data_IF_218532154880
#
_entry.id   IF_218532154880
#
_cell.length_a   1.000
_cell.length_b   1.000
_cell.length_c   1.000
_cell.angle_alpha   90.00
_cell.angle_beta   90.00
_cell.angle_gamma   90.00
#
_symmetry.space_group_name_H-M   'P 1'
#
loop_
_entity.id
_entity.type
_entity.pdbx_description
1 polymer ?
#
# COMPACT_ATOMS: atom_id res chain seq x y z
N UNK A 1 -13.40 -3.30 1.58
CA UNK A 1 -12.08 -3.75 0.89
C UNK A 1 -11.42 -3.18 1.62
N UNK A 2 -11.31 -1.74 2.79
CA UNK A 2 -10.86 -1.42 3.99
C UNK A 2 -10.65 -1.92 4.77
N UNK A 3 -11.37 -3.27 5.41
CA UNK A 3 -11.87 -3.92 6.61
C UNK A 3 -10.45 -5.47 5.86
N UNK A 4 -10.99 -5.55 4.51
CA UNK A 4 -9.92 -6.47 4.37
C UNK A 4 -8.35 -6.11 4.53
N UNK A 5 -8.00 -4.58 3.92
CA UNK A 5 -6.72 -4.19 3.95
C UNK A 5 -5.91 -4.56 5.74
N UNK A 6 -7.21 -4.02 6.27
CA UNK A 6 -6.68 -3.78 7.90
C UNK A 6 -6.60 -5.37 8.25
N UNK A 7 -7.68 -6.21 7.90
CA UNK A 7 -7.24 -7.98 8.55
C UNK A 7 -6.16 -8.71 7.97
N UNK A 8 -5.22 -8.23 6.83
CA UNK A 8 -3.98 -8.43 6.61
C UNK A 8 -2.91 -7.68 6.72
N UNK A 9 -2.78 -6.87 7.71
CA UNK A 9 -1.76 -6.27 8.46
C UNK A 9 -1.01 -4.97 7.79
N UNK A 10 -2.10 -4.54 6.74
CA UNK A 10 -1.90 -3.04 6.52
C UNK A 10 -1.65 -1.89 7.79
N UNK A 11 -0.82 -1.35 7.89
CA UNK A 11 -0.56 0.02 8.54
C UNK A 11 -0.82 1.65 8.46
N UNK A 12 -1.09 1.68 7.35
CA UNK A 12 -1.74 2.82 6.76
C UNK A 12 -2.23 2.55 5.14
N UNK A 13 -3.24 3.25 4.60
CA UNK A 13 -4.06 3.55 3.55
C UNK A 13 -3.95 5.35 3.15
N UNK A 14 -3.08 5.66 1.90
CA UNK A 14 -2.87 6.17 0.98
C UNK A 14 -4.34 6.71 -0.06
N UNK A 15 -5.28 7.33 0.22
CA UNK A 15 -5.90 8.24 -1.19
C UNK A 15 -5.30 8.92 -2.20
N UNK A 16 -5.36 8.47 -2.71
CA UNK A 16 -4.85 9.04 -4.50
C UNK A 16 -6.18 9.59 -5.43
N UNK A 17 -6.68 11.00 -5.22
CA UNK A 17 -7.54 11.49 -6.34
C UNK A 17 -7.08 12.14 -7.62
N UNK A 18 -5.85 12.21 -7.66
CA UNK A 18 -5.57 12.86 -9.03
C UNK A 18 -5.07 11.44 -10.30
N UNK A 19 -5.83 11.28 -11.30
CA UNK A 19 -5.08 10.73 -12.47
C UNK A 19 -3.19 10.46 -12.25
N UNK A 20 -3.33 9.00 -11.70
CA UNK A 20 -1.92 9.03 -12.00
C UNK A 20 -1.40 7.55 -12.70
N UNK A 21 -0.22 7.45 -13.71
CA UNK A 21 -0.63 6.38 -14.31
C UNK A 21 0.45 5.32 -13.53
N UNK A 22 -0.53 4.47 -12.89
CA UNK A 22 -0.32 3.36 -12.08
C UNK A 22 -1.32 2.55 -12.38
N UNK A 23 -1.13 0.81 -12.85
CA UNK A 23 -1.82 -0.22 -13.19
C UNK A 23 -3.14 0.03 -11.88
N UNK A 24 -2.92 0.11 -10.85
CA UNK A 24 -4.05 0.23 -9.86
C UNK A 24 -5.34 1.28 -10.17
N UNK A 25 -4.99 2.18 -10.45
CA UNK A 25 -5.75 3.15 -11.14
C UNK A 25 -6.43 3.10 -12.40
N UNK A 26 -5.14 2.52 -13.55
CA UNK A 26 -5.82 2.03 -14.75
C UNK A 26 -7.31 1.11 -14.38
N UNK A 27 -6.90 0.40 -13.91
CA UNK A 27 -7.99 -1.07 -13.24
C UNK A 27 -9.18 -0.66 -12.87
N UNK A 28 -8.97 0.40 -12.26
CA UNK A 28 -10.51 0.94 -11.32
C UNK A 28 -10.82 2.17 -12.40
N UNK A 29 -10.14 3.02 -13.02
CA UNK A 29 -10.83 3.98 -13.88
C UNK A 29 -11.55 3.34 -15.05
N UNK A 30 -10.71 2.39 -15.84
CA UNK A 30 -11.33 2.07 -16.95
C UNK A 30 -12.45 0.73 -16.92
N UNK A 31 -12.47 -0.39 -15.72
CA UNK A 31 -13.17 -1.47 -15.40
C UNK A 31 -13.92 -1.07 -14.17
N UNK A 32 -13.93 0.12 -13.12
CA UNK A 32 -14.53 0.23 -12.09
C UNK A 32 -14.35 -0.99 -10.91
N UNK A 33 -12.90 -1.71 -11.06
CA UNK A 33 -12.35 -2.39 -10.27
C UNK A 33 -11.91 -1.88 -8.55
N UNK A 34 -12.01 -2.43 -7.82
CA UNK A 34 -11.66 -2.24 -6.04
C UNK A 34 -10.12 -2.82 -6.66
N UNK A 35 -9.69 -1.60 -6.66
CA UNK A 35 -8.26 -1.79 -6.72
C UNK A 35 -7.42 -0.75 -5.52
N UNK A 36 -5.96 -1.65 -5.68
CA UNK A 36 -4.81 -0.61 -4.85
C UNK A 36 -3.73 -0.95 -5.25
N UNK A 37 -2.52 -0.35 -4.91
CA UNK A 37 -0.93 -0.55 -4.41
C UNK A 37 -0.93 -0.84 -3.28
N UNK A 38 0.16 -2.07 -3.16
CA UNK A 38 0.19 -2.65 -1.69
C UNK A 38 1.65 -2.85 -1.73
N UNK A 39 2.33 -1.80 -1.01
CA UNK A 39 3.59 -1.70 -0.61
C UNK A 39 3.76 -2.58 0.61
N UNK A 40 4.27 -3.69 0.66
CA UNK A 40 4.94 -4.85 1.50
C UNK A 40 5.76 -4.62 2.05
N UNK A 41 6.44 -4.01 2.72
CA UNK A 41 8.19 -3.74 2.71
C UNK A 41 9.03 -3.73 2.20
N UNK A 42 10.17 -3.87 2.28
CA UNK A 42 11.79 -3.57 1.56
C UNK A 42 11.99 -4.81 0.57
N UNK A 43 12.73 -4.15 -0.71
CA UNK A 43 12.70 -4.61 -1.48
C UNK A 43 13.92 -5.45 -1.10
N UNK A 44 14.12 -6.86 -1.33
CA UNK A 44 15.37 -7.78 -1.64
C UNK A 44 15.41 -8.59 -2.73
N UNK A 45 16.61 -8.88 -2.60
CA UNK A 45 17.12 -10.61 -3.96
C UNK A 45 16.34 -11.91 -3.10
N UNK A 46 16.12 -12.81 -4.33
CA UNK A 46 15.33 -13.75 -3.96
C UNK A 46 15.79 -14.43 -3.10
N UNK A 47 15.22 -15.37 -2.38
CA UNK A 47 15.73 -16.25 -0.76
C UNK A 47 16.32 -15.17 -0.01
N UNK A 48 16.20 -13.92 0.04
CA UNK A 48 16.22 -13.17 1.12
C UNK A 48 15.25 -12.68 2.08
N UNK A 49 14.02 -12.36 1.37
CA UNK A 49 12.69 -11.85 2.24
C UNK A 49 12.37 -13.13 3.26
N UNK A 50 12.53 -12.27 4.38
CA UNK A 50 11.79 -13.12 5.37
C UNK A 50 10.25 -12.98 5.53
N UNK A 51 9.92 -14.20 4.53
CA UNK A 51 8.35 -14.42 4.43
C UNK A 51 7.56 -14.45 5.54
N UNK A 52 7.89 -14.80 6.84
CA UNK A 52 7.18 -14.30 7.72
C UNK A 52 6.38 -13.32 8.21
N UNK A 53 7.14 -11.93 8.07
CA UNK A 53 6.57 -10.89 7.45
C UNK A 53 5.38 -10.74 6.72
N UNK A 54 5.33 -11.59 5.57
CA UNK A 54 4.10 -11.35 4.79
C UNK A 54 3.10 -12.54 4.89
N UNK A 55 2.88 -13.26 6.04
CA UNK A 55 2.17 -14.07 6.42
C UNK A 55 0.42 -13.88 6.14
N UNK A 56 0.15 -12.40 7.11
CA UNK A 56 -1.49 -11.53 7.12
C UNK A 56 -2.04 -11.30 5.31
N UNK A 57 -0.73 -11.07 4.97
CA UNK A 57 -1.23 -10.77 3.30
C UNK A 57 -1.26 -12.14 2.13
N UNK A 58 -0.61 -13.04 2.91
CA UNK A 58 -0.47 -14.43 2.12
C UNK A 58 -1.64 -15.44 2.57
N UNK A 59 -2.54 -15.15 4.12
CA UNK A 59 -3.86 -15.93 4.15
C UNK A 59 -4.94 -14.96 3.66
N UNK A 60 -4.89 -13.53 3.82
CA UNK A 60 -6.30 -13.15 3.30
C UNK A 60 -6.47 -13.32 1.90
N UNK A 61 -5.07 -13.38 0.98
CA UNK A 61 -5.03 -13.84 -0.36
C UNK A 61 -5.70 -14.74 -0.68
N UNK A 62 -5.22 -16.09 0.02
CA UNK A 62 -6.33 -17.40 0.15
C UNK A 62 -7.37 -17.35 0.45
N UNK A 63 -7.73 -16.57 1.64
CA UNK A 63 -8.88 -16.75 2.01
C UNK A 63 -9.77 -15.98 1.00
N UNK A 64 -9.55 -14.55 0.15
CA UNK A 64 -10.08 -14.06 -0.17
C UNK A 64 -10.72 -15.08 -2.09
N UNK A 65 -9.50 -15.49 -2.67
CA UNK A 65 -9.49 -16.70 -3.73
C UNK A 65 -10.64 -17.79 -3.25
N UNK A 66 -10.18 -18.23 -2.18
CA UNK A 66 -11.49 -19.10 -2.00
C UNK A 66 -12.97 -18.97 -1.06
N UNK A 67 -13.19 -17.31 -1.18
CA UNK A 67 -14.27 -16.90 -0.66
C UNK A 67 -14.11 -17.08 0.58
N UNK A 68 -13.37 -17.12 2.11
CA UNK A 68 -13.59 -17.56 3.36
C UNK A 68 -13.69 -16.48 3.74
N UNK A 69 -14.95 -16.81 4.51
CA UNK A 69 -14.91 -15.65 5.88
C UNK A 69 -13.66 -15.10 6.36
N UNK A 70 -13.45 -14.07 6.76
CA UNK A 70 -12.02 -13.78 7.65
C UNK A 70 -12.78 -13.45 8.94
N UNK A 71 -12.43 -14.16 10.02
CA UNK A 71 -12.66 -14.24 11.19
C UNK A 71 -11.50 -13.37 11.86
N UNK A 72 -10.81 -12.40 11.43
CA UNK A 72 -9.85 -11.40 12.23
C UNK A 72 -10.71 -10.41 13.10
N UNK A 73 -10.16 -10.83 13.70
CA UNK A 73 -9.97 -9.47 15.13
C UNK A 73 -9.63 -8.13 14.83
N UNK A 74 -10.35 -7.02 14.54
CA UNK A 74 -9.56 -6.00 14.02
C UNK A 74 -9.42 -5.57 14.93
N UNK A 75 -7.73 -5.31 15.94
CA UNK A 75 -7.07 -5.03 16.88
C UNK A 75 -7.00 -3.81 16.69
N UNK A 76 -6.73 -2.63 15.69
CA UNK A 76 -7.00 -1.39 15.21
C UNK A 76 -7.08 -1.00 14.13
N UNK A 77 -7.69 0.33 14.60
CA UNK A 77 -8.28 1.34 13.37
C UNK A 77 -6.73 1.06 12.26
N UNK A 78 -7.05 1.48 10.81
CA UNK A 78 -6.17 1.51 9.61
C UNK A 78 -6.52 3.38 9.72
N UNK A 79 -5.08 3.92 9.80
CA UNK A 79 -5.08 5.20 9.35
C UNK A 79 -5.09 5.50 8.09
N UNK A 80 -5.79 6.43 7.61
CA UNK A 80 -6.08 6.95 6.21
C UNK A 80 -5.52 8.21 5.95
N UNK A 81 -4.70 8.19 5.02
CA UNK A 81 -3.75 9.77 4.53
C UNK A 81 -4.30 10.18 3.53
N UNK A 82 -4.55 11.21 3.02
CA UNK A 82 -4.68 11.96 1.55
C UNK A 82 -3.36 12.47 1.35
N UNK A 83 -3.17 12.73 -0.18
CA UNK A 83 -1.93 13.43 -0.21
C UNK A 83 -2.37 15.24 -0.35
N UNK A 84 -1.59 15.70 0.01
CA UNK A 84 -1.76 17.05 0.13
C UNK A 84 -1.43 17.81 -0.49
N UNK A 85 -0.26 17.27 -1.62
CA UNK A 85 0.43 17.86 -2.57
C UNK A 85 1.54 17.18 -3.01
N UNK A 86 2.16 17.60 -4.12
CA UNK A 86 3.17 16.83 -5.09
C UNK A 86 4.15 17.59 -4.94
N UNK A 87 5.50 17.38 -4.89
CA UNK A 87 6.78 17.84 -5.15
C UNK A 87 7.45 17.56 -6.18
N UNK A 88 7.49 18.72 -7.33
CA UNK A 88 7.49 18.50 -8.46
C UNK A 88 9.13 19.06 -8.88
N UNK A 89 10.34 18.48 -9.06
CA UNK A 89 11.64 18.76 -9.15
C UNK A 89 11.66 19.06 -10.77
N UNK A 90 11.58 20.52 -10.57
CA UNK A 90 11.91 21.43 -12.21
C UNK A 90 13.64 21.63 -12.82
N UNK A 91 14.23 21.73 -11.47
CA UNK A 91 15.63 21.81 -11.85
C UNK A 91 16.82 21.12 -11.08
N UNK A 92 17.94 21.35 -11.09
CA UNK A 92 19.18 20.03 -10.76
C UNK A 92 19.91 21.35 -9.68
N UNK A 93 18.88 21.91 -9.77
CA UNK A 93 19.14 23.26 -8.49
C UNK A 93 18.60 22.76 -7.35
N UNK A 94 17.34 22.14 -7.62
CA UNK A 94 16.59 21.85 -6.53
C UNK A 94 17.18 20.82 -5.37
N UNK A 95 17.24 21.28 -4.08
CA UNK A 95 17.64 20.58 -2.70
C UNK A 95 16.42 20.31 -1.92
N UNK A 96 16.32 18.81 -1.27
CA UNK A 96 15.47 18.65 -0.46
C UNK A 96 16.07 18.59 0.56
N UNK A 97 15.63 19.13 1.91
CA UNK A 97 16.80 19.18 3.23
C UNK A 97 15.94 17.69 3.88
N UNK A 98 16.08 16.85 3.61
CA UNK A 98 15.70 15.44 4.07
C UNK A 98 16.92 14.62 4.05
N UNK A 99 17.38 13.33 4.86
CA UNK A 99 18.58 12.73 4.91
C UNK A 99 18.01 11.67 3.92
N UNK A 100 18.64 10.99 3.18
CA UNK A 100 18.47 10.00 1.87
C UNK A 100 18.18 8.62 2.93
N UNK A 101 17.89 8.36 3.84
CA UNK A 101 17.39 6.91 4.92
C UNK A 101 16.16 7.73 5.22
N UNK A 102 15.71 9.06 4.65
CA UNK A 102 14.50 9.51 5.54
C UNK A 102 12.90 8.45 5.29
N UNK A 103 12.26 7.75 6.31
CA UNK A 103 11.33 6.73 6.50
C UNK A 103 10.08 7.72 5.68
N UNK A 104 9.51 6.58 4.79
CA UNK A 104 7.38 6.98 4.80
C UNK A 104 6.86 7.89 5.71
N UNK A 105 6.25 8.46 5.29
CA UNK A 105 5.17 8.69 6.62
C UNK A 105 5.97 9.69 7.72
N UNK A 106 7.49 10.55 7.48
CA UNK A 106 8.05 11.51 8.76
C UNK A 106 7.24 12.61 8.40
#
# INVERSE_FOLDING_TARGET
MIVWLQSVGLEALVVNHASVATFSYFSSNEFGASSCTLELGKTRLFGHHDLQQFTGIQQGLVNLIFNQVIESEIHSELPVYKVAGVITKWSEKFKLNLSDNVENFT
#
